data_IF_145377418002
#
_entry.id   IF_145377418002
#
_cell.length_a   1.000
_cell.length_b   1.000
_cell.length_c   1.000
_cell.angle_alpha   90.00
_cell.angle_beta   90.00
_cell.angle_gamma   90.00
#
_symmetry.space_group_name_H-M   'P 1'
#
loop_
_entity.id
_entity.type
_entity.pdbx_description
1 polymer ?
#
# COMPACT_ATOMS: atom_id res chain seq x y z
N UNK A 1 11.36 -10.11 12.35
CA UNK A 1 10.97 -9.29 11.24
C UNK A 1 9.30 -9.56 11.33
N UNK A 2 8.71 -8.69 10.77
CA UNK A 2 7.56 -8.09 10.76
C UNK A 2 6.93 -9.44 9.86
N UNK A 3 5.30 -10.15 10.35
CA UNK A 3 4.61 -10.58 9.35
C UNK A 3 4.23 -10.07 8.40
N UNK A 4 3.72 -9.29 8.31
CA UNK A 4 3.33 -8.30 7.01
C UNK A 4 4.32 -7.91 5.70
N UNK A 5 5.43 -7.93 6.69
CA UNK A 5 7.04 -7.70 5.64
C UNK A 5 7.08 -9.42 5.54
N UNK A 6 7.08 -10.08 5.97
CA UNK A 6 7.55 -11.19 5.27
C UNK A 6 6.01 -11.51 4.17
N UNK A 7 5.17 -11.44 4.35
CA UNK A 7 3.68 -11.33 3.65
C UNK A 7 4.09 -10.63 2.33
N UNK A 8 4.50 -9.49 2.33
CA UNK A 8 4.60 -8.38 1.53
C UNK A 8 5.70 -8.89 0.56
N UNK A 9 6.44 -9.73 1.46
CA UNK A 9 8.00 -10.38 0.12
C UNK A 9 7.55 -11.55 0.12
N UNK A 10 6.75 -12.36 0.05
CA UNK A 10 5.64 -13.55 -0.57
C UNK A 10 4.54 -12.93 -1.17
N UNK A 11 4.36 -12.20 -1.05
CA UNK A 11 3.71 -11.21 -2.68
C UNK A 11 4.78 -11.44 -3.66
N UNK A 12 5.77 -11.20 -3.59
CA UNK A 12 6.81 -11.31 -4.93
C UNK A 12 6.68 -12.39 -5.48
N UNK A 13 6.61 -13.27 -4.63
CA UNK A 13 6.68 -14.96 -5.07
C UNK A 13 5.57 -15.44 -6.04
N UNK A 14 4.13 -14.82 -6.02
CA UNK A 14 2.81 -14.72 -6.94
C UNK A 14 2.83 -14.44 -8.16
N UNK A 15 4.21 -13.94 -8.74
CA UNK A 15 4.57 -13.24 -9.79
C UNK A 15 3.37 -14.08 -11.33
N UNK A 16 3.31 -15.16 -11.04
CA UNK A 16 2.14 -15.75 -12.29
C UNK A 16 1.09 -15.88 -12.00
N UNK A 17 0.61 -15.48 -11.07
CA UNK A 17 -0.52 -15.33 -10.52
C UNK A 17 -0.78 -13.75 -11.15
N UNK A 18 0.04 -12.73 -11.10
CA UNK A 18 -0.49 -11.59 -12.38
C UNK A 18 0.00 -11.51 -13.30
N UNK A 19 0.44 -12.37 -14.19
CA UNK A 19 1.11 -12.26 -15.36
C UNK A 19 -0.58 -12.86 -16.30
N UNK A 20 -1.84 -13.10 -15.52
CA UNK A 20 -2.95 -13.35 -16.30
C UNK A 20 -3.36 -12.27 -16.35
N UNK A 21 -3.22 -11.28 -15.30
CA UNK A 21 -3.68 -10.29 -15.25
C UNK A 21 -3.38 -9.00 -16.61
N UNK A 22 -2.34 -9.56 -17.36
CA UNK A 22 -2.62 -8.64 -18.16
C UNK A 22 -3.38 -8.91 -19.62
N UNK A 23 -4.43 -9.73 -19.56
CA UNK A 23 -6.01 -9.87 -20.50
C UNK A 23 -6.64 -9.10 -19.98
N UNK A 24 -6.49 -7.82 -19.05
CA UNK A 24 -7.98 -7.05 -18.39
C UNK A 24 -7.59 -5.78 -18.74
N UNK A 25 -7.72 -5.68 -19.88
CA UNK A 25 -8.08 -4.21 -20.45
C UNK A 25 -8.95 -3.02 -20.41
N UNK A 26 -9.64 -3.19 -18.98
CA UNK A 26 -10.90 -2.43 -18.50
C UNK A 26 -10.28 -0.75 -18.01
N UNK A 27 -11.17 -0.40 -17.33
CA UNK A 27 -11.07 1.08 -16.35
C UNK A 27 -10.61 0.57 -15.16
N UNK A 28 -9.68 1.67 -14.70
CA UNK A 28 -9.11 1.09 -13.44
C UNK A 28 -10.21 0.97 -12.41
N UNK A 29 -11.66 0.57 -12.07
CA UNK A 29 -12.08 0.35 -11.06
C UNK A 29 -12.28 -0.98 -11.29
N UNK A 30 -12.78 -1.42 -12.66
CA UNK A 30 -12.60 -2.58 -13.15
C UNK A 30 -11.43 -3.60 -12.52
N UNK A 31 -10.31 -3.40 -12.83
CA UNK A 31 -9.04 -3.88 -12.89
C UNK A 31 -9.01 -3.97 -10.87
N UNK A 32 -9.13 -2.74 -10.62
CA UNK A 32 -8.88 -2.67 -8.79
C UNK A 32 -10.26 -3.62 -8.35
N UNK A 33 -11.35 -3.32 -8.60
CA UNK A 33 -12.64 -4.70 -8.23
C UNK A 33 -12.44 -6.09 -8.23
N UNK A 34 -12.18 -6.21 -9.62
CA UNK A 34 -11.83 -7.67 -10.46
C UNK A 34 -10.92 -8.47 -10.28
N UNK A 35 -9.51 -7.19 -9.94
CA UNK A 35 -8.24 -8.32 -9.86
C UNK A 35 -6.87 -7.75 -8.75
N UNK A 36 -7.40 -6.53 -8.37
CA UNK A 36 -6.53 -6.19 -7.50
C UNK A 36 -6.89 -6.51 -5.86
N UNK A 37 -8.29 -6.32 -5.63
CA UNK A 37 -9.08 -6.51 -4.30
C UNK A 37 -9.17 -7.66 -4.16
N UNK A 38 -9.35 -8.60 -4.93
CA UNK A 38 -9.59 -10.21 -4.05
C UNK A 38 -8.22 -10.65 -4.13
N UNK A 39 -7.21 -10.17 -4.62
CA UNK A 39 -6.08 -10.64 -4.59
C UNK A 39 -4.80 -9.98 -2.98
N UNK A 40 -4.99 -8.63 -2.75
CA UNK A 40 -4.99 -7.81 -1.25
C UNK A 40 -5.70 -8.54 -0.62
N UNK A 41 -6.99 -9.08 -0.23
CA UNK A 41 -7.87 -9.27 0.79
C UNK A 41 -7.58 -11.10 0.54
N UNK A 42 -6.89 -11.88 -0.37
CA UNK A 42 -6.53 -12.94 -0.05
C UNK A 42 -5.43 -13.47 0.77
N UNK A 43 -4.48 -12.39 0.57
CA UNK A 43 -2.58 -12.13 1.29
C UNK A 43 -2.90 -11.51 2.35
N UNK A 44 -3.13 -10.33 2.60
CA UNK A 44 -3.88 -9.48 3.98
C UNK A 44 -4.93 -9.37 4.49
N UNK A 45 -6.00 -10.05 4.25
CA UNK A 45 -7.36 -10.08 4.73
C UNK A 45 -7.04 -11.43 5.62
N UNK A 46 -5.89 -12.00 5.81
CA UNK A 46 -5.79 -13.10 7.22
C UNK A 46 -5.47 -12.49 8.42
N UNK A 47 -4.61 -11.38 8.25
CA UNK A 47 -4.38 -10.93 9.21
C UNK A 47 -5.06 -10.86 10.33
N UNK A 48 -5.27 -11.44 11.72
CA UNK A 48 -6.26 -10.80 12.81
C UNK A 48 -5.97 -9.25 13.05
N UNK A 49 -6.94 -8.82 14.25
CA UNK A 49 -6.93 -7.18 14.34
C UNK A 49 -6.57 -6.00 13.19
N UNK A 50 -6.48 -6.72 11.64
CA UNK A 50 -6.67 -5.72 10.86
C UNK A 50 -8.10 -5.71 10.14
N UNK A 51 -7.92 -4.77 9.25
CA UNK A 51 -8.90 -4.62 8.06
C UNK A 51 -8.53 -3.79 6.66
N UNK A 52 -8.59 -4.49 5.83
CA UNK A 52 -8.45 -3.98 4.45
C UNK A 52 -9.89 -2.80 4.30
N UNK A 53 -9.04 -1.58 4.05
CA UNK A 53 -9.68 -0.17 3.34
C UNK A 53 -9.89 -0.35 2.11
N UNK A 54 -10.45 0.04 1.08
CA UNK A 54 -10.67 0.50 -0.22
C UNK A 54 -10.83 1.81 -0.35
N UNK A 55 -10.85 2.58 -1.18
CA UNK A 55 -11.12 3.77 -2.23
C UNK A 55 -12.46 4.53 -1.02
N UNK A 56 -12.22 5.49 -0.83
CA UNK A 56 -12.92 6.76 -0.61
C UNK A 56 -12.88 6.39 1.01
N UNK A 57 -11.85 5.61 1.79
CA UNK A 57 -11.66 5.63 3.28
C UNK A 57 -10.30 7.20 3.18
N UNK A 58 -10.73 7.85 3.96
CA UNK A 58 -9.30 8.69 4.47
C UNK A 58 -8.47 8.00 5.13
N UNK A 59 -6.85 8.06 4.55
CA UNK A 59 -5.87 7.36 5.53
C UNK A 59 -5.80 7.55 6.93
N UNK A 60 -5.83 6.25 7.80
CA UNK A 60 -6.00 5.77 9.23
C UNK A 60 -4.79 6.38 9.65
N UNK A 61 -4.28 7.16 10.28
CA UNK A 61 -3.31 7.82 11.40
C UNK A 61 -3.58 8.05 12.19
N UNK A 62 -4.79 8.10 12.97
CA UNK A 62 -5.21 7.48 14.29
C UNK A 62 -4.91 8.78 15.13
N UNK A 63 -4.76 9.71 14.47
CA UNK A 63 -4.24 11.45 15.57
C UNK A 63 -4.59 12.77 14.22
N UNK A 64 -4.14 13.72 15.13
CA UNK A 64 -4.44 15.33 14.86
C UNK A 64 -5.10 15.61 13.19
N UNK A 65 -6.41 15.57 12.90
CA UNK A 65 -6.83 16.38 11.50
C UNK A 65 -6.34 17.24 11.41
N UNK A 66 -4.81 17.07 10.53
CA UNK A 66 -4.05 17.90 9.90
C UNK A 66 -5.08 19.15 8.37
N UNK A 67 -5.93 18.68 8.27
CA UNK A 67 -7.21 19.23 7.13
C UNK A 67 -6.35 18.82 6.11
N UNK A 68 -5.60 18.00 5.92
CA UNK A 68 -5.41 17.41 4.50
C UNK A 68 -5.30 15.95 4.71
N UNK A 69 -6.63 14.78 4.37
CA UNK A 69 -7.37 13.51 4.00
C UNK A 69 -6.08 13.11 2.69
N UNK A 70 -5.63 12.48 2.80
CA UNK A 70 -5.12 11.50 1.61
C UNK A 70 -6.08 10.22 1.66
N UNK A 71 -6.39 9.93 0.35
CA UNK A 71 -7.05 8.51 0.02
C UNK A 71 -6.20 7.94 -1.03
N UNK A 72 -5.98 7.02 0.01
CA UNK A 72 -5.19 5.68 -0.52
C UNK A 72 -6.33 4.68 -1.67
N UNK A 73 -5.77 4.46 -2.69
CA UNK A 73 -6.37 3.18 -3.52
C UNK A 73 -6.65 1.98 -2.39
N UNK A 74 -5.47 1.86 -1.57
CA UNK A 74 -6.08 0.36 -0.64
C UNK A 74 -5.19 0.99 0.54
N UNK A 75 -5.65 0.41 2.20
CA UNK A 75 -4.95 0.53 2.95
C UNK A 75 -4.85 -0.83 4.00
N UNK A 76 -4.22 -1.30 4.53
CA UNK A 76 -4.56 -2.02 6.06
C UNK A 76 -4.38 -1.37 7.10
N UNK A 77 -5.46 -1.73 7.97
CA UNK A 77 -5.54 -0.82 9.35
C UNK A 77 -5.74 -1.51 10.35
N UNK A 78 -5.27 -1.10 11.08
CA UNK A 78 -5.46 -1.78 12.49
C UNK A 78 -6.82 -1.71 12.99
N UNK A 79 -7.38 -2.45 13.84
CA UNK A 79 -8.95 -2.36 14.09
C UNK A 79 -8.90 -2.21 15.37
N UNK A 80 -7.61 -1.81 16.29
CA UNK A 80 -7.70 -0.83 17.44
C UNK A 80 -7.89 0.20 17.34
N UNK A 81 -9.08 0.73 18.32
CA UNK A 81 -8.93 2.36 18.10
C UNK A 81 -7.98 2.95 18.68
N UNK A 82 -7.46 4.08 18.62
CA UNK A 82 -7.58 4.41 17.05
C UNK A 82 -7.11 4.09 15.96
N UNK A 83 -7.77 3.47 14.54
CA UNK A 83 -6.68 2.50 13.56
C UNK A 83 -5.56 3.13 12.93
N UNK A 84 -4.60 2.27 12.64
CA UNK A 84 -3.42 2.93 11.81
C UNK A 84 -3.14 2.08 10.66
N UNK A 85 -2.70 3.08 9.87
CA UNK A 85 -2.27 2.13 8.24
C UNK A 85 -1.14 1.43 8.59
N UNK A 86 -1.03 -0.21 8.40
CA UNK A 86 -0.12 -0.34 7.94
C UNK A 86 0.68 -1.05 6.90
N UNK A 87 -0.13 -0.40 6.33
CA UNK A 87 -0.20 -0.91 4.35
C UNK A 87 -0.88 0.01 4.20
N UNK A 88 -0.46 0.80 2.66
CA UNK A 88 -0.81 1.60 2.00
C UNK A 88 -0.90 1.33 0.38
N UNK A 89 -1.66 1.61 -0.62
CA UNK A 89 -1.32 1.28 -1.93
C UNK A 89 -2.04 2.26 -2.83
N UNK A 90 -0.94 2.32 -4.09
CA UNK A 90 -2.07 2.79 -4.88
C UNK A 90 -2.14 2.43 -6.49
N UNK A 91 -3.33 2.46 -7.26
CA UNK A 91 -3.60 1.79 -8.36
C UNK A 91 -4.08 2.22 -9.26
N UNK A 92 -3.46 2.06 -10.21
CA UNK A 92 -3.00 2.68 -11.57
C UNK A 92 -4.00 1.66 -12.80
N UNK A 93 -4.46 2.92 -14.12
CA UNK A 93 -4.97 1.99 -15.08
C UNK A 93 -3.87 1.72 -16.17
N UNK A 94 -3.94 0.43 -16.76
CA UNK A 94 -2.63 -0.05 -17.60
C UNK A 94 -2.35 0.89 -18.63
N UNK A 95 -3.12 1.59 -18.87
CA UNK A 95 -2.45 2.39 -19.74
C UNK A 95 -2.04 4.28 -19.52
N UNK A 96 -1.48 4.43 -18.12
CA UNK A 96 -1.00 5.47 -17.51
C UNK A 96 0.29 5.78 -18.37
N UNK A 97 0.29 7.17 -18.60
CA UNK A 97 1.91 7.73 -18.57
C UNK A 97 2.27 7.67 -17.62
N UNK A 98 3.57 7.59 -18.34
CA UNK A 98 4.89 7.98 -17.33
C UNK A 98 5.15 8.84 -15.83
N UNK A 99 4.77 10.20 -17.28
CA UNK A 99 4.35 11.39 -15.82
C UNK A 99 3.19 10.94 -14.43
N UNK A 100 2.35 10.19 -15.04
CA UNK A 100 1.50 10.05 -14.17
C UNK A 100 1.78 9.11 -13.19
N UNK A 101 2.39 7.84 -13.68
CA UNK A 101 3.42 6.87 -13.01
C UNK A 101 4.20 7.68 -11.83
N UNK A 102 5.04 8.26 -12.46
CA UNK A 102 5.86 8.94 -10.98
C UNK A 102 5.61 9.82 -10.35
N UNK A 103 4.00 10.45 -10.37
CA UNK A 103 3.13 11.23 -9.46
C UNK A 103 2.73 10.41 -8.49
N UNK A 104 2.65 9.16 -9.11
CA UNK A 104 1.82 8.38 -7.97
C UNK A 104 2.64 7.44 -7.47
N UNK A 105 4.06 7.42 -7.82
CA UNK A 105 5.08 6.76 -6.50
C UNK A 105 5.38 8.02 -5.71
N UNK A 106 5.24 8.84 -5.54
CA UNK A 106 5.40 9.88 -4.98
C UNK A 106 4.27 10.51 -3.96
N UNK A 107 2.81 10.53 -4.25
CA UNK A 107 1.90 10.34 -3.66
C UNK A 107 1.88 8.53 -2.52
N UNK A 108 2.24 7.72 -2.61
CA UNK A 108 2.55 6.35 -2.20
C UNK A 108 3.33 7.15 -1.18
N UNK A 109 4.26 7.39 -1.28
CA UNK A 109 5.76 7.76 -0.33
C UNK A 109 5.59 8.71 0.48
N UNK A 110 4.47 10.06 0.10
CA UNK A 110 4.28 10.69 1.21
C UNK A 110 2.87 9.81 2.03
N UNK A 111 2.17 9.12 1.75
CA UNK A 111 1.37 8.53 2.73
C UNK A 111 1.79 7.75 3.46
N UNK A 112 3.17 6.66 2.91
CA UNK A 112 3.65 6.11 3.44
C UNK A 112 4.11 6.73 4.80
N UNK A 113 4.90 7.80 4.78
CA UNK A 113 5.74 8.56 5.71
C UNK A 113 4.28 8.49 6.41
N UNK A 114 3.31 9.47 6.45
CA UNK A 114 2.34 10.04 7.18
C UNK A 114 1.68 9.06 7.92
N UNK A 115 1.53 7.11 7.72
CA UNK A 115 1.09 6.56 8.26
C UNK A 115 2.77 5.65 9.44
N UNK A 116 3.85 6.30 8.63
CA UNK A 116 4.64 5.85 10.00
C UNK A 116 5.15 6.28 10.68
N UNK A 117 4.97 8.51 10.61
CA UNK A 117 4.95 9.56 11.36
C UNK A 117 3.72 8.95 12.44
N UNK A 118 2.47 8.15 12.24
CA UNK A 118 1.62 7.74 13.23
C UNK A 118 1.84 6.66 14.26
N UNK A 119 2.57 5.82 13.39
CA UNK A 119 3.11 4.51 13.94
C UNK A 119 4.26 4.91 14.97
N UNK A 120 5.02 6.02 14.98
CA UNK A 120 5.86 6.27 15.79
C UNK A 120 5.24 7.33 16.97
N UNK A 121 4.44 8.17 16.67
CA UNK A 121 3.76 8.89 17.86
C UNK A 121 3.05 8.00 18.91
N UNK A 122 2.26 6.47 18.34
CA UNK A 122 2.11 5.71 18.89
C UNK A 122 2.98 4.60 19.94
N UNK A 123 4.44 5.01 19.83
CA UNK A 123 5.48 3.99 19.99
C UNK A 123 5.57 2.61 19.57
N UNK A 124 5.20 2.70 18.40
CA UNK A 124 5.16 1.02 17.54
C UNK A 124 5.95 1.62 16.49
N UNK A 125 7.20 0.81 16.37
CA UNK A 125 8.24 0.46 15.83
C UNK A 125 8.19 -0.61 14.93
N UNK A 126 8.70 -0.53 13.41
CA UNK A 126 8.05 -1.32 12.01
C UNK A 126 8.22 -0.17 10.94
N UNK A 127 8.23 -0.98 9.94
CA UNK A 127 8.22 -0.50 8.81
C UNK A 127 6.69 -0.48 8.24
N UNK A 128 6.05 0.75 7.57
CA UNK A 128 4.84 0.70 6.90
C UNK A 128 5.11 0.09 5.00
N UNK A 129 4.17 -0.98 4.51
CA UNK A 129 4.38 -1.35 3.26
C UNK A 129 3.68 -0.64 2.62
N UNK A 130 4.12 -0.65 0.94
CA UNK A 130 3.50 0.45 0.50
C UNK A 130 3.65 -0.89 -1.05
N UNK A 131 2.11 -0.48 -1.74
CA UNK A 131 2.05 -1.44 -2.47
C UNK A 131 1.73 -0.37 -3.69
N UNK A 132 2.67 -0.45 -5.12
CA UNK A 132 2.09 0.55 -6.44
C UNK A 132 1.84 -0.22 -7.21
N UNK A 133 0.62 -0.79 -8.10
CA UNK A 133 0.02 -1.26 -9.54
C UNK A 133 0.04 -0.10 -10.36
N UNK A 134 0.87 -0.19 -11.23
CA UNK A 134 1.23 0.73 -12.51
C UNK A 134 1.18 -0.19 -13.55
N UNK A 135 0.39 0.03 -14.71
CA UNK A 135 0.50 -0.33 -15.77
C UNK A 135 0.72 -2.23 -15.45
N UNK A 136 1.15 -3.04 -15.74
CA UNK A 136 1.56 -4.73 -15.82
C UNK A 136 2.33 -4.85 -14.60
N UNK A 137 3.00 -3.73 -14.30
CA UNK A 137 3.84 -3.47 -12.90
C UNK A 137 3.38 -3.65 -11.68
N UNK A 138 3.67 -4.68 -10.53
CA UNK A 138 3.63 -4.81 -9.44
C UNK A 138 4.93 -4.31 -8.16
N UNK A 139 4.90 -2.83 -7.75
CA UNK A 139 5.96 -3.15 -6.99
C UNK A 139 5.97 -2.50 -5.36
N UNK A 140 6.92 -3.27 -4.54
CA UNK A 140 6.74 -3.17 -3.22
C UNK A 140 7.99 -2.61 -2.43
N UNK A 141 7.31 -1.69 -1.81
CA UNK A 141 8.27 -0.89 -1.10
C UNK A 141 7.78 -0.94 0.79
N UNK A 142 8.78 -1.12 1.80
CA UNK A 142 8.77 -0.78 2.92
C UNK A 142 9.41 0.61 3.29
N UNK A 143 8.62 1.20 3.92
CA UNK A 143 8.99 2.82 4.51
C UNK A 143 9.86 2.51 5.94
N UNK A 144 10.84 3.19 6.39
CA UNK A 144 11.60 2.66 7.77
C UNK A 144 11.98 3.96 7.79
N UNK A 145 12.29 4.30 9.45
CA UNK A 145 12.82 5.28 9.78
C UNK A 145 14.71 5.30 10.90
N UNK A 146 15.55 5.16 9.61
CA UNK A 146 17.23 4.43 10.34
C UNK A 146 17.10 5.22 11.16
N UNK A 147 17.01 6.96 10.80
CA UNK A 147 17.81 8.02 11.35
C UNK A 147 16.80 8.92 11.67
N UNK A 148 16.59 9.74 12.54
CA UNK A 148 16.05 10.52 13.08
C UNK A 148 15.67 11.62 11.62
N UNK A 149 14.20 12.00 11.23
CA UNK A 149 14.18 12.83 10.01
C UNK A 149 13.79 12.41 8.74
N UNK A 150 14.99 10.68 8.65
CA UNK A 150 15.15 10.45 7.32
C UNK A 150 14.67 9.29 7.01
N UNK A 151 13.40 9.42 6.30
CA UNK A 151 12.50 8.42 6.28
C UNK A 151 13.13 7.79 4.59
N UNK A 152 13.37 6.54 4.94
CA UNK A 152 13.94 5.48 3.62
C UNK A 152 12.93 4.68 3.03
N UNK A 153 12.65 4.78 2.01
CA UNK A 153 11.55 3.84 0.76
C UNK A 153 13.00 2.79 0.33
N UNK A 154 12.61 1.61 0.99
CA UNK A 154 13.48 0.46 0.52
C UNK A 154 12.26 -0.25 -0.56
N UNK A 155 13.07 -0.54 -1.62
CA UNK A 155 12.20 -1.28 -3.08
C UNK A 155 12.17 -2.88 -2.17
N UNK A 156 11.21 -3.28 -1.99
CA UNK A 156 11.85 -5.19 -1.89
C UNK A 156 11.41 -5.81 -2.64
N UNK A 157 10.99 -5.62 -4.00
CA UNK A 157 10.81 -6.35 -5.58
C UNK A 157 9.85 -6.05 -6.06
N UNK A 158 9.55 -6.11 -7.33
CA UNK A 158 8.88 -5.59 -8.72
C UNK A 158 8.50 -7.03 -9.47
N UNK A 159 7.11 -7.08 -9.60
CA UNK A 159 6.54 -8.19 -10.70
C UNK A 159 6.10 -7.30 -11.91
N UNK A 160 6.46 -7.73 -13.13
CA UNK A 160 6.54 -7.50 -14.08
C UNK A 160 5.76 -8.43 -15.01
#
# INVERSE_FOLDING_TARGET
MSPIVLTAQNLMVTTALWADALLVCDHEDSFTERFCKPFVNAIFGQFEDTQLCWSKDALKTGGRDTGERPYPDVMLCTTTSPGHAVLVGEIKKLNASEHECQRDQVKLFIQMRRALDSLLDYGVDGPVIGILVQRHRVEIYAMTLPYEALYMPTHLGSLV
#
